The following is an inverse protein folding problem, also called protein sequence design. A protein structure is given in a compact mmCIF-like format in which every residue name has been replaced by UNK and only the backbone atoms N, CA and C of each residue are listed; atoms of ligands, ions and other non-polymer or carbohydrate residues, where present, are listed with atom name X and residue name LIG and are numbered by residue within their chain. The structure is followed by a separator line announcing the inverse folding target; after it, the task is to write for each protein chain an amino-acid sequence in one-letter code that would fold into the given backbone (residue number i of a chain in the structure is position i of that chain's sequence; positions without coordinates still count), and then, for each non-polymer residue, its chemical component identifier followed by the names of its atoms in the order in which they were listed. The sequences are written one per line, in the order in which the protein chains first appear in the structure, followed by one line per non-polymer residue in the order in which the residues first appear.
data_IF_345799484420
#
_entry.id   IF_345799484420
#
_cell.length_a   1.000
_cell.length_b   1.000
_cell.length_c   1.000
_cell.angle_alpha   90.00
_cell.angle_beta   90.00
_cell.angle_gamma   90.00
#
_symmetry.space_group_name_H-M   'P 1'
#
loop_
_entity.id
_entity.type
_entity.pdbx_description
1 polymer ?
#
# COMPACT_ATOMS: atom_id res chain seq x y z
N UNK A 1 8.14 -14.72 2.92
CA UNK A 1 6.56 -14.98 4.22
C UNK A 1 6.18 -13.72 5.06
N UNK A 2 7.19 -13.88 6.30
CA UNK A 2 7.23 -13.11 7.37
C UNK A 2 6.31 -11.62 6.75
N UNK A 3 6.59 -11.07 5.73
CA UNK A 3 6.56 -9.16 4.97
C UNK A 3 5.06 -9.45 5.01
N UNK A 4 4.42 -10.66 4.27
CA UNK A 4 3.23 -11.00 3.92
C UNK A 4 1.81 -10.86 5.30
N UNK A 5 2.45 -11.66 6.37
CA UNK A 5 1.91 -12.31 7.60
C UNK A 5 1.93 -10.72 7.98
N UNK A 6 2.80 -10.07 8.15
CA UNK A 6 2.63 -8.69 8.96
C UNK A 6 1.76 -7.44 8.21
N UNK A 7 1.69 -7.33 6.81
CA UNK A 7 0.75 -6.85 6.13
C UNK A 7 -0.73 -7.22 6.07
N UNK A 8 -0.84 -8.21 6.20
CA UNK A 8 -2.33 -8.94 7.03
C UNK A 8 -2.40 -8.59 8.18
N UNK A 9 -2.01 -8.44 9.26
CA UNK A 9 -2.24 -8.29 10.35
C UNK A 9 -2.23 -7.07 10.44
N UNK A 10 -1.96 -5.68 9.66
CA UNK A 10 -2.49 -4.05 10.16
C UNK A 10 -3.59 -4.40 9.22
N UNK A 11 -3.75 -4.76 7.87
CA UNK A 11 -5.12 -4.40 7.38
C UNK A 11 -6.13 -5.34 8.14
N UNK A 12 -6.09 -6.74 8.75
CA UNK A 12 -7.12 -6.73 9.77
C UNK A 12 -7.32 -6.44 10.85
N UNK A 13 -6.17 -5.53 11.49
CA UNK A 13 -6.71 -4.44 12.35
C UNK A 13 -7.28 -3.18 12.06
N UNK A 14 -7.18 -2.71 11.00
CA UNK A 14 -7.70 -1.62 10.32
C UNK A 14 -9.14 -1.71 9.64
N UNK A 15 -9.50 -2.86 9.05
CA UNK A 15 -10.21 -3.64 8.45
C UNK A 15 -11.22 -4.88 9.29
N UNK A 16 -12.22 -4.13 9.18
CA UNK A 16 -13.48 -5.77 10.12
C UNK A 16 -13.94 -6.38 8.97
N UNK A 17 -12.97 -7.28 8.46
CA UNK A 17 -13.13 -8.07 7.10
C UNK A 17 -12.83 -9.10 7.40
N UNK A 18 -13.56 -10.30 6.39
CA UNK A 18 -13.09 -11.73 7.05
C UNK A 18 -11.68 -11.75 6.17
N UNK A 19 -10.83 -12.90 7.02
CA UNK A 19 -9.80 -13.03 6.98
C UNK A 19 -9.43 -13.46 5.44
N UNK A 20 -10.01 -14.02 4.74
CA UNK A 20 -9.77 -14.67 3.12
C UNK A 20 -10.33 -12.89 1.98
N UNK A 21 -11.09 -12.01 2.50
CA UNK A 21 -10.61 -10.73 2.18
C UNK A 21 -9.86 -10.27 2.20
N UNK A 22 -8.95 -10.12 3.24
CA UNK A 22 -7.67 -9.91 3.44
C UNK A 22 -6.49 -10.58 3.26
N UNK A 23 -6.25 -11.38 2.78
CA UNK A 23 -5.24 -12.20 2.48
C UNK A 23 -5.23 -12.03 0.49
N UNK A 24 -6.70 -11.88 0.14
CA UNK A 24 -6.65 -11.51 -1.06
C UNK A 24 -5.81 -9.71 -1.39
N UNK A 25 -6.70 -9.18 -0.80
CA UNK A 25 -6.27 -8.16 -0.65
C UNK A 25 -4.96 -7.41 -0.48
N UNK A 26 -3.96 -8.24 0.65
CA UNK A 26 -3.12 -8.00 0.66
C UNK A 26 -1.68 -8.36 -0.17
N UNK A 27 -2.79 -9.60 -0.86
CA UNK A 27 -1.72 -10.11 -2.19
C UNK A 27 -2.20 -9.18 -3.46
N UNK A 28 -3.01 -8.38 -3.13
CA UNK A 28 -3.32 -7.23 -4.46
C UNK A 28 -2.19 -6.51 -4.31
N UNK A 29 -2.26 -5.87 -2.91
CA UNK A 29 -1.46 -4.76 -2.82
C UNK A 29 -0.17 -5.16 -3.20
N UNK A 30 0.65 -6.13 -2.65
CA UNK A 30 1.51 -6.82 -3.21
C UNK A 30 2.33 -6.75 -4.44
N UNK A 31 1.23 -7.16 -5.15
CA UNK A 31 0.90 -7.60 -6.92
C UNK A 31 1.50 -5.74 -7.24
N UNK A 32 0.15 -5.05 -7.05
CA UNK A 32 0.05 -3.26 -7.49
C UNK A 32 1.82 -2.54 -7.13
N UNK A 33 2.23 -3.11 -5.94
CA UNK A 33 3.91 -2.80 -5.49
C UNK A 33 4.82 -3.34 -6.39
N UNK A 34 4.80 -4.82 -6.96
CA UNK A 34 5.61 -5.15 -7.91
C UNK A 34 5.69 -4.95 -8.83
N UNK A 35 4.47 -4.63 -9.23
CA UNK A 35 4.39 -4.31 -10.48
C UNK A 35 4.75 -2.81 -11.12
N UNK A 36 5.31 -1.98 -10.09
CA UNK A 36 5.23 -0.50 -9.85
C UNK A 36 4.14 0.10 -10.43
N UNK A 37 2.95 -0.32 -10.61
CA UNK A 37 1.63 0.24 -11.03
C UNK A 37 1.41 1.80 -10.61
N UNK A 38 2.15 2.25 -9.04
CA UNK A 38 2.19 3.38 -8.81
C UNK A 38 3.26 3.92 -8.81
N UNK A 39 3.74 4.85 -9.11
CA UNK A 39 5.09 5.52 -8.53
C UNK A 39 5.09 5.61 -7.26
N UNK A 40 5.04 5.20 -6.41
CA UNK A 40 5.53 5.64 -5.16
C UNK A 40 5.81 6.64 -4.93
N UNK A 41 7.32 7.34 -5.58
CA UNK A 41 7.96 8.59 -5.64
C UNK A 41 6.87 9.82 -5.89
N UNK A 42 5.97 9.48 -6.92
CA UNK A 42 4.95 10.66 -7.35
C UNK A 42 3.81 10.46 -6.19
N UNK A 43 3.51 9.29 -5.29
CA UNK A 43 3.00 9.89 -4.38
C UNK A 43 3.34 9.79 -2.95
N UNK A 44 4.32 9.86 -2.86
CA UNK A 44 5.44 10.10 -1.81
C UNK A 44 5.23 11.65 -1.69
N UNK A 45 5.40 12.42 -2.52
CA UNK A 45 5.20 13.73 -3.02
C UNK A 45 3.56 14.74 -2.45
N UNK A 46 2.49 13.44 -2.94
CA UNK A 46 1.42 13.70 -2.44
C UNK A 46 1.29 13.38 -0.95
N UNK A 47 1.01 11.88 -1.17
CA UNK A 47 1.03 11.87 0.49
C UNK A 47 1.71 12.53 1.66
N UNK A 48 3.12 13.11 1.55
CA UNK A 48 3.64 13.99 2.51
C UNK A 48 3.44 15.50 2.37
N UNK A 49 1.82 15.90 2.28
CA UNK A 49 1.43 17.43 1.79
C UNK A 49 2.45 18.20 1.51
N UNK A 50 4.08 18.12 1.15
CA UNK A 50 4.78 18.96 0.71
C UNK A 50 4.66 19.36 -0.72
N UNK A 51 3.65 19.50 -1.21
CA UNK A 51 3.81 20.26 -2.70
C UNK A 51 5.10 21.24 -2.56
N UNK A 52 6.41 20.81 -2.88
CA UNK A 52 7.14 21.28 -3.57
C UNK A 52 7.28 22.15 -4.38
N UNK A 53 6.89 23.39 -4.71
CA UNK A 53 6.59 23.98 -6.35
C UNK A 53 8.22 24.55 -6.77
N UNK A 54 8.41 23.43 -7.28
CA UNK A 54 9.79 23.41 -7.99
C UNK A 54 9.45 23.29 -9.36
N UNK A 55 9.18 24.70 -10.10
CA UNK A 55 9.87 24.44 -11.77
C UNK A 55 8.89 24.05 -12.74
N UNK A 56 8.46 24.84 -13.35
CA UNK A 56 8.60 26.18 -14.06
C UNK A 56 6.87 27.07 -14.66
#
# INVERSE_FOLDING_TARGET
MKYISELSGILSEQLNWHKSRIDCFAQMLLALFMVRSINLSENAVAIDGKQISLIS
#
